data_IF_089297568062
#
_entry.id   IF_089297568062
#
_cell.length_a   1.000
_cell.length_b   1.000
_cell.length_c   1.000
_cell.angle_alpha   90.00
_cell.angle_beta   90.00
_cell.angle_gamma   90.00
#
_symmetry.space_group_name_H-M   'P 1'
#
loop_
_entity.id
_entity.type
_entity.pdbx_description
1 polymer ?
#
# COMPACT_ATOMS: atom_id res chain seq x y z
N UNK A 1 0.47 17.09 3.10
CA UNK A 1 0.62 16.26 2.78
C UNK A 1 1.55 16.26 1.68
N UNK A 2 2.51 15.72 1.48
CA UNK A 2 3.52 15.57 0.67
C UNK A 2 3.01 14.41 -0.32
N UNK A 3 2.39 14.65 -1.25
CA UNK A 3 1.75 13.86 -2.30
C UNK A 3 3.01 13.76 -3.12
N UNK A 4 3.23 12.35 -3.07
CA UNK A 4 4.83 12.06 -3.61
C UNK A 4 3.92 11.23 -4.80
N UNK A 5 4.51 12.09 -5.97
CA UNK A 5 4.24 10.94 -7.12
C UNK A 5 5.40 10.45 -8.17
N UNK A 6 4.98 9.17 -8.14
CA UNK A 6 5.76 8.40 -9.03
C UNK A 6 5.74 8.09 -10.53
N UNK A 7 6.77 8.12 -11.47
CA UNK A 7 6.68 8.05 -12.99
C UNK A 7 6.90 6.58 -13.16
N UNK A 8 5.89 5.66 -13.35
CA UNK A 8 6.05 4.96 -13.84
C UNK A 8 6.02 4.19 -15.25
N UNK A 9 6.50 3.11 -16.09
CA UNK A 9 6.59 2.52 -16.89
C UNK A 9 5.04 2.57 -17.47
N UNK A 10 4.40 2.80 -18.80
CA UNK A 10 2.72 2.79 -19.04
C UNK A 10 2.67 1.83 -19.27
N UNK A 11 1.49 1.27 -18.66
CA UNK A 11 1.08 -0.29 -18.76
C UNK A 11 0.43 -0.31 -20.18
N UNK A 12 -0.05 0.61 -21.05
CA UNK A 12 -1.17 0.59 -22.20
C UNK A 12 -0.50 1.87 -23.20
N UNK A 13 -0.22 1.27 -24.26
CA UNK A 13 0.02 2.13 -25.31
C UNK A 13 -0.21 3.58 -25.47
N UNK A 14 -1.78 3.60 -25.28
CA UNK A 14 -2.66 4.99 -24.96
C UNK A 14 -2.56 6.14 -24.23
N UNK A 15 -1.45 5.49 -23.45
CA UNK A 15 -0.91 6.46 -22.26
C UNK A 15 0.20 6.92 -21.90
N UNK A 16 1.20 7.31 -23.57
CA UNK A 16 2.30 7.69 -23.78
C UNK A 16 3.34 6.39 -23.57
N UNK A 17 4.69 7.34 -22.53
CA UNK A 17 5.99 6.31 -22.41
C UNK A 17 5.91 6.47 -20.93
N UNK A 18 5.29 6.90 -20.13
CA UNK A 18 4.86 6.77 -18.48
C UNK A 18 3.79 7.30 -18.12
N UNK A 19 3.05 6.86 -17.15
CA UNK A 19 2.12 7.28 -16.67
C UNK A 19 2.73 7.75 -14.86
N UNK A 20 1.94 8.51 -14.19
CA UNK A 20 2.14 9.28 -12.72
C UNK A 20 1.16 8.83 -11.98
N UNK A 21 1.61 8.21 -10.68
CA UNK A 21 1.06 7.48 -9.80
C UNK A 21 1.42 7.99 -8.36
N UNK A 22 0.41 8.40 -7.57
CA UNK A 22 0.93 8.25 -6.21
C UNK A 22 1.54 6.93 -5.96
N UNK A 23 2.82 7.46 -4.77
CA UNK A 23 3.62 6.06 -3.98
C UNK A 23 2.43 5.17 -3.49
N UNK A 24 1.24 5.31 -2.74
CA UNK A 24 0.26 4.55 -2.57
C UNK A 24 -0.41 3.98 -3.56
N UNK A 25 0.01 4.40 -4.57
CA UNK A 25 -0.56 3.61 -5.97
C UNK A 25 0.34 2.35 -6.70
N UNK A 26 1.44 2.67 -6.10
CA UNK A 26 2.89 2.08 -6.86
C UNK A 26 2.71 0.55 -6.28
N UNK A 27 2.33 -0.52 -6.83
CA UNK A 27 2.38 -1.73 -6.74
C UNK A 27 3.92 -1.93 -7.53
N UNK A 28 4.96 -2.55 -6.85
CA UNK A 28 6.02 -3.16 -7.53
C UNK A 28 6.34 -4.56 -8.14
N UNK A 29 4.82 -5.18 -8.29
CA UNK A 29 4.61 -6.34 -8.94
C UNK A 29 3.86 -6.17 -9.99
N UNK A 30 3.16 -5.20 -10.22
CA UNK A 30 2.39 -4.90 -11.12
C UNK A 30 3.06 -3.21 -12.20
N UNK A 31 3.49 -2.43 -11.48
CA UNK A 31 4.15 -1.05 -12.27
C UNK A 31 5.72 -1.07 -12.28
N UNK A 32 6.71 -0.66 -13.17
CA UNK A 32 7.59 -0.43 -13.50
C UNK A 32 8.08 0.73 -12.88
N UNK A 33 8.68 1.47 -12.89
CA UNK A 33 9.63 2.84 -12.23
C UNK A 33 9.85 2.73 -13.86
N UNK A 34 9.38 4.09 -15.08
CA UNK A 34 9.63 4.65 -15.54
C UNK A 34 11.62 5.22 -15.42
N UNK A 35 12.43 5.12 -16.28
CA UNK A 35 13.44 5.32 -16.15
C UNK A 35 14.36 4.16 -15.33
N UNK A 36 14.71 2.99 -15.04
CA UNK A 36 15.37 1.84 -14.97
C UNK A 36 16.21 2.38 -13.74
N UNK A 37 15.21 2.73 -12.43
CA UNK A 37 15.98 2.48 -11.02
C UNK A 37 15.36 1.88 -10.32
N UNK A 38 15.73 0.12 -10.15
CA UNK A 38 15.19 -0.53 -8.89
C UNK A 38 15.26 0.21 -7.94
N UNK A 39 14.10 0.47 -7.59
CA UNK A 39 14.06 0.93 -6.26
C UNK A 39 15.04 1.05 -5.66
N UNK A 40 15.94 1.58 -4.60
CA UNK A 40 16.86 1.59 -3.85
C UNK A 40 16.12 0.49 -2.70
N UNK A 41 17.43 -0.20 -1.55
CA UNK A 41 16.37 -0.86 -0.86
C UNK A 41 15.80 -0.16 0.24
N UNK A 42 16.47 1.34 0.53
CA UNK A 42 15.46 2.81 1.15
C UNK A 42 14.18 2.63 0.50
N UNK A 43 14.18 3.02 -0.73
CA UNK A 43 13.00 2.85 -0.95
C UNK A 43 12.07 2.08 -0.90
N UNK A 44 12.09 0.60 -0.63
CA UNK A 44 11.65 -0.78 -0.79
C UNK A 44 11.44 -0.58 0.32
N UNK A 45 11.86 -0.24 1.42
CA UNK A 45 11.80 -0.18 2.30
C UNK A 45 10.30 1.09 3.48
N UNK A 46 10.82 2.11 2.56
CA UNK A 46 9.54 2.74 2.60
C UNK A 46 8.32 2.71 1.91
N UNK A 47 8.08 1.71 0.75
CA UNK A 47 7.30 1.08 0.36
C UNK A 47 6.27 0.22 1.03
N UNK A 48 7.09 -0.95 1.56
CA UNK A 48 6.94 -1.87 2.20
C UNK A 48 6.19 -1.48 3.87
N UNK A 49 6.72 -0.74 4.24
CA UNK A 49 6.70 0.33 5.87
C UNK A 49 5.12 1.28 5.13
N UNK A 50 4.71 1.41 4.20
CA UNK A 50 3.64 1.85 4.07
C UNK A 50 2.44 0.88 3.47
N UNK A 51 3.13 0.10 2.57
CA UNK A 51 2.48 -1.62 2.49
C UNK A 51 1.54 -1.94 3.90
N UNK A 52 2.42 -2.04 4.69
CA UNK A 52 1.58 -2.63 6.30
C UNK A 52 1.04 -1.24 6.72
N UNK A 53 1.30 -0.13 6.73
CA UNK A 53 0.45 0.97 7.52
C UNK A 53 -1.22 0.81 7.36
N UNK A 54 -1.22 0.57 5.50
CA UNK A 54 -2.16 0.28 4.44
C UNK A 54 -2.78 -0.82 4.87
N UNK A 55 -2.20 -2.11 4.96
CA UNK A 55 -2.63 -3.24 5.84
C UNK A 55 -3.40 -2.84 7.36
N UNK A 56 -2.38 -2.45 7.98
CA UNK A 56 -2.92 -2.37 9.05
C UNK A 56 -5.03 -1.32 9.51
N UNK A 57 -4.45 -0.34 8.60
CA UNK A 57 -5.78 0.48 8.47
C UNK A 57 -7.15 -0.18 7.58
N UNK A 58 -6.86 -1.25 6.89
CA UNK A 58 -7.70 -2.08 6.08
C UNK A 58 -8.30 -2.74 6.75
N UNK A 59 -7.44 -3.69 7.80
CA UNK A 59 -8.04 -4.50 8.91
C UNK A 59 -8.90 -3.34 9.93
N UNK A 60 -8.10 -2.44 10.77
CA UNK A 60 -9.19 -1.57 11.52
C UNK A 60 -10.76 -1.00 10.70
N UNK A 61 -10.32 -0.80 9.48
CA UNK A 61 -11.59 -0.76 8.71
C UNK A 61 -12.88 -1.90 8.93
N UNK A 62 -12.50 -2.62 8.54
CA UNK A 62 -13.37 -4.08 8.44
C UNK A 62 -13.38 -4.54 9.67
N UNK A 63 -12.82 -4.92 10.44
CA UNK A 63 -13.45 -4.61 11.87
C UNK A 63 -14.67 -3.48 12.65
N UNK A 64 -14.28 -2.75 12.35
CA UNK A 64 -15.58 -1.68 12.26
C UNK A 64 -16.62 -1.68 11.56
N UNK A 65 -16.23 -2.09 10.46
CA UNK A 65 -17.52 -2.84 9.58
C UNK A 65 -18.07 -3.54 10.26
N UNK A 66 -17.84 -4.29 10.81
CA UNK A 66 -18.33 -5.83 11.58
C UNK A 66 -18.71 -5.40 12.96
N UNK A 67 -18.85 -4.39 13.23
CA UNK A 67 -18.99 -3.81 14.49
C UNK A 67 -17.58 -4.48 15.97
N UNK A 68 -16.89 -4.88 15.22
CA UNK A 68 -15.75 -5.49 16.43
C UNK A 68 -14.98 -4.23 16.79
N UNK A 69 -14.98 -4.09 18.62
CA UNK A 69 -14.10 -3.15 19.05
C UNK A 69 -12.44 -3.53 19.33
N UNK A 70 -11.55 -3.42 18.88
CA UNK A 70 -10.28 -3.63 18.79
C UNK A 70 -9.78 -2.35 19.42
N UNK A 71 -8.59 -2.30 20.22
CA UNK A 71 -7.97 -1.64 21.05
C UNK A 71 -6.90 -0.87 19.79
N UNK A 72 -6.99 0.65 19.72
CA UNK A 72 -6.12 1.39 18.61
C UNK A 72 -4.34 1.02 19.24
N UNK A 73 -4.38 0.40 20.14
CA UNK A 73 -2.83 -0.11 20.16
C UNK A 73 -2.47 -1.04 19.85
N UNK A 74 -3.31 -2.28 19.55
CA UNK A 74 -3.13 -3.38 18.87
C UNK A 74 -2.36 -3.46 17.92
N UNK A 75 -1.68 -4.76 17.73
CA UNK A 75 -1.13 -5.09 16.51
C UNK A 75 -1.46 -5.59 15.21
N UNK A 76 -1.02 -5.13 14.30
CA UNK A 76 -1.37 -5.80 13.26
C UNK A 76 -2.07 -7.02 13.50
N UNK A 77 -1.37 -8.27 13.64
CA UNK A 77 -0.96 -9.61 13.89
C UNK A 77 -2.32 -9.91 14.92
N UNK A 78 -2.99 -8.85 15.46
CA UNK A 78 -4.15 -9.18 16.78
C UNK A 78 -5.19 -8.83 16.04
N UNK A 79 -5.64 -7.34 15.11
CA UNK A 79 -6.40 -7.13 14.63
C UNK A 79 -6.81 -7.74 13.74
N UNK A 80 -5.81 -8.35 13.09
CA UNK A 80 -6.00 -9.73 12.05
C UNK A 80 -6.43 -10.81 12.30
N UNK A 81 -6.34 -11.32 13.79
CA UNK A 81 -6.51 -12.50 14.20
C UNK A 81 -8.55 -12.30 14.79
N UNK A 82 -8.60 -11.10 15.12
CA UNK A 82 -10.03 -10.39 15.27
C UNK A 82 -10.98 -10.81 14.43
N UNK A 83 -10.28 -10.35 13.05
CA UNK A 83 -10.80 -9.88 11.91
C UNK A 83 -11.16 -11.25 11.47
N UNK A 84 -10.45 -12.55 11.43
CA UNK A 84 -10.38 -14.33 10.91
C UNK A 84 -11.66 -14.53 12.19
N UNK A 85 -11.40 -14.31 12.77
CA UNK A 85 -12.43 -14.98 13.89
C UNK A 85 -13.62 -14.05 13.63
N UNK A 86 -13.81 -13.44 13.52
CA UNK A 86 -15.28 -12.69 13.13
C UNK A 86 -15.73 -12.62 11.40
N UNK A 87 -14.83 -13.02 11.12
CA UNK A 87 -15.24 -14.20 9.61
C UNK A 87 -16.19 -14.84 9.21
#
# INVERSE_FOLDING_TARGET
MSDKTLKVKSWHKSQGDFVIIGEADFDKDAHTLFGDKKPTAKEQKALDEQAAAELLTATKAKLSEKGVTFEEAATQAELQTLLDAAE
#
